data_IF_770218310459
#
_entry.id   IF_770218310459
#
_cell.length_a   1.000
_cell.length_b   1.000
_cell.length_c   1.000
_cell.angle_alpha   90.00
_cell.angle_beta   90.00
_cell.angle_gamma   90.00
#
_symmetry.space_group_name_H-M   'P 1'
#
loop_
_entity.id
_entity.type
_entity.pdbx_description
1 polymer ?
#
# COMPACT_ATOMS: atom_id res chain seq x y z
N UNK A 1 12.32 1.12 5.82
CA UNK A 1 12.19 1.92 7.16
C UNK A 1 10.87 1.54 7.69
N UNK A 2 10.70 2.10 8.55
CA UNK A 2 8.82 1.86 9.35
C UNK A 2 8.42 3.90 9.00
N UNK A 3 7.43 3.97 8.33
CA UNK A 3 6.44 5.19 8.92
C UNK A 3 5.41 4.87 9.95
N UNK A 4 5.50 5.23 10.70
CA UNK A 4 4.20 5.10 11.88
C UNK A 4 2.83 5.89 11.23
N UNK A 5 2.92 7.07 11.10
CA UNK A 5 1.89 8.36 10.44
C UNK A 5 2.29 8.62 9.19
N UNK A 6 1.50 7.52 8.34
CA UNK A 6 1.46 8.23 6.67
C UNK A 6 1.09 9.49 6.19
N UNK A 7 0.14 10.10 6.63
CA UNK A 7 -0.59 10.91 7.03
C UNK A 7 0.24 12.53 7.64
N UNK A 8 0.50 12.34 8.82
CA UNK A 8 1.68 13.52 9.21
C UNK A 8 2.87 13.18 8.48
N UNK A 9 3.44 12.75 8.18
CA UNK A 9 4.72 12.41 7.19
C UNK A 9 4.53 11.43 5.87
N UNK A 10 4.82 12.79 4.89
CA UNK A 10 4.48 11.76 3.17
C UNK A 10 5.70 10.93 2.84
N UNK A 11 4.99 9.55 2.40
CA UNK A 11 6.06 9.03 2.18
C UNK A 11 7.70 9.13 0.84
N UNK A 12 6.52 9.69 0.22
CA UNK A 12 6.95 10.78 -1.06
C UNK A 12 8.52 11.69 -0.67
N UNK A 13 8.11 12.47 0.43
CA UNK A 13 8.76 13.79 1.15
C UNK A 13 9.97 12.43 1.66
N UNK A 14 9.68 11.25 2.32
CA UNK A 14 10.86 10.81 3.11
C UNK A 14 11.33 9.89 1.48
N UNK A 15 11.39 9.54 0.69
CA UNK A 15 11.49 9.07 -0.08
C UNK A 15 12.73 10.14 -1.02
N UNK A 16 11.94 11.98 -1.58
CA UNK A 16 12.78 12.24 -2.00
C UNK A 16 13.69 13.02 -0.89
N UNK A 17 14.23 13.11 0.18
CA UNK A 17 14.68 13.10 1.05
C UNK A 17 16.33 12.28 0.70
N UNK A 18 15.42 10.97 0.84
CA UNK A 18 16.94 10.08 0.71
C UNK A 18 17.49 9.89 -0.71
N UNK A 19 16.38 10.04 -1.78
CA UNK A 19 17.17 10.59 -3.41
C UNK A 19 18.31 11.17 -3.14
N UNK A 20 17.67 12.75 -2.39
CA UNK A 20 19.06 13.84 -2.27
C UNK A 20 20.09 13.53 -1.86
N UNK A 21 20.22 12.60 -0.67
CA UNK A 21 21.00 12.26 -0.20
C UNK A 21 21.88 11.45 -0.38
N UNK A 22 21.12 10.41 -1.26
CA UNK A 22 22.36 9.63 -1.59
C UNK A 22 22.68 10.20 -3.01
N UNK A 23 21.97 10.73 -3.71
CA UNK A 23 22.40 11.64 -5.17
C UNK A 23 23.50 12.30 -4.56
N UNK A 24 23.59 13.23 -3.38
CA UNK A 24 24.82 13.99 -3.25
C UNK A 24 26.06 13.48 -2.94
N UNK A 25 26.05 11.56 -2.73
CA UNK A 25 27.06 11.09 -2.66
C UNK A 25 27.45 10.38 -3.87
N UNK A 26 26.88 10.64 -5.11
CA UNK A 26 27.21 10.06 -6.15
C UNK A 26 26.64 8.92 -6.93
N UNK A 27 25.19 8.38 -5.83
CA UNK A 27 24.63 7.46 -5.84
C UNK A 27 23.32 7.18 -6.39
N UNK A 28 22.63 6.61 -7.12
CA UNK A 28 21.22 6.31 -7.12
C UNK A 28 20.13 5.26 -6.25
N UNK A 29 18.83 5.53 -6.49
CA UNK A 29 17.60 4.63 -5.93
C UNK A 29 17.10 4.44 -7.02
N UNK A 30 17.11 3.06 -7.05
CA UNK A 30 16.91 2.17 -8.03
C UNK A 30 15.60 1.31 -8.01
N UNK A 31 15.39 1.20 -7.07
CA UNK A 31 13.93 0.30 -6.63
C UNK A 31 13.35 0.97 -4.78
N UNK A 32 12.40 0.79 -4.64
CA UNK A 32 11.63 0.82 -3.35
C UNK A 32 10.75 -0.22 -3.30
N UNK A 33 10.95 -1.04 -2.04
CA UNK A 33 10.69 -2.50 -1.54
C UNK A 33 9.64 -1.77 -0.25
N UNK A 34 8.06 -1.82 -0.90
CA UNK A 34 7.26 -1.74 0.76
C UNK A 34 6.94 -3.72 1.37
N UNK A 35 7.36 -3.16 2.75
CA UNK A 35 7.02 -4.74 3.49
C UNK A 35 5.40 -5.11 3.31
N UNK A 36 5.01 -6.43 3.21
CA UNK A 36 3.72 -6.45 3.41
C UNK A 36 2.55 -5.92 2.92
N UNK A 37 1.70 -4.93 3.12
CA UNK A 37 0.63 -4.64 1.98
C UNK A 37 0.98 -2.88 1.80
N UNK A 38 0.47 -2.65 0.47
CA UNK A 38 0.91 -1.64 0.36
C UNK A 38 0.00 -0.73 0.67
N UNK A 39 0.07 0.45 1.71
CA UNK A 39 -0.74 1.46 1.74
C UNK A 39 -1.27 2.59 0.26
N UNK A 40 -2.78 2.73 0.59
CA UNK A 40 -3.37 3.30 -0.77
C UNK A 40 -2.47 5.03 -1.07
N UNK A 41 -1.78 5.48 -0.01
CA UNK A 41 -1.19 6.93 -0.10
C UNK A 41 0.30 6.67 -1.06
N UNK A 42 0.62 5.37 -1.71
CA UNK A 42 2.08 5.08 -2.48
C UNK A 42 0.68 4.22 -3.85
N UNK A 43 -0.46 4.41 -4.38
CA UNK A 43 -0.55 3.79 -5.25
C UNK A 43 -0.99 4.86 -6.17
N UNK A 44 -1.20 6.29 -6.20
CA UNK A 44 -1.51 7.46 -7.49
C UNK A 44 -0.88 7.39 -7.94
N UNK A 45 -0.58 7.64 -9.38
CA UNK A 45 -0.03 7.16 -10.38
C UNK A 45 1.37 7.74 -10.38
N UNK A 46 1.20 9.40 -9.73
CA UNK A 46 2.25 10.68 -9.68
C UNK A 46 3.08 9.88 -8.60
N UNK A 47 2.98 8.92 -7.57
CA UNK A 47 3.71 8.47 -6.80
C UNK A 47 3.97 7.55 -6.83
N UNK A 48 3.29 6.07 -7.68
CA UNK A 48 4.04 4.93 -8.44
C UNK A 48 5.44 5.56 -9.04
N UNK A 49 5.40 5.78 -10.20
CA UNK A 49 6.17 6.00 -11.06
C UNK A 49 7.48 6.69 -10.57
N UNK A 50 7.33 7.62 -10.09
CA UNK A 50 8.45 8.09 -9.08
C UNK A 50 9.20 7.23 -8.03
N UNK A 51 8.27 6.19 -7.44
CA UNK A 51 8.84 5.52 -6.19
C UNK A 51 9.43 3.66 -6.81
N UNK A 52 9.70 3.86 -7.74
CA UNK A 52 9.23 2.93 -8.88
C UNK A 52 9.14 1.66 -7.03
N UNK A 53 8.73 1.09 -6.87
CA UNK A 53 7.73 -0.18 -6.27
C UNK A 53 7.98 -1.15 -6.82
N UNK A 54 8.34 -2.24 -6.01
CA UNK A 54 8.73 -3.49 -6.19
C UNK A 54 7.37 -4.03 -5.97
N UNK A 55 6.89 -5.62 -7.17
CA UNK A 55 5.85 -6.21 -6.94
C UNK A 55 4.28 -5.44 -6.89
N UNK A 56 4.52 -4.33 -7.23
CA UNK A 56 3.31 -3.92 -7.17
C UNK A 56 1.75 -4.48 -7.83
N UNK A 57 1.18 -5.14 -7.20
CA UNK A 57 0.16 -5.77 -7.64
C UNK A 57 -1.30 -5.71 -6.99
N UNK A 58 -2.08 -5.42 -7.25
CA UNK A 58 -3.44 -5.01 -6.88
C UNK A 58 -3.65 -5.36 -5.64
N UNK A 59 -3.32 -6.76 -5.40
CA UNK A 59 -3.81 -8.13 -4.49
C UNK A 59 -3.34 -7.48 -3.17
N UNK A 60 -2.10 -6.84 -2.82
CA UNK A 60 -1.12 -6.23 -1.76
C UNK A 60 -1.27 -4.82 -1.50
N UNK A 61 -2.31 -4.10 -2.42
CA UNK A 61 -3.22 -2.86 -2.26
C UNK A 61 -3.96 -2.75 -0.88
N UNK A 62 -3.87 -2.46 0.02
CA UNK A 62 -4.23 -2.55 1.44
C UNK A 62 -5.85 -2.54 1.60
N UNK A 63 -6.72 -1.36 0.39
CA UNK A 63 -8.02 -0.99 0.85
C UNK A 63 -8.96 -1.97 0.06
N UNK A 64 -7.82 -2.41 -1.14
CA UNK A 64 -8.69 -3.40 -2.06
C UNK A 64 -8.48 -4.88 -1.92
N UNK A 65 -7.35 -5.28 -0.79
CA UNK A 65 -7.32 -6.52 -0.14
C UNK A 65 -8.21 -6.56 1.29
N UNK A 66 -8.25 -5.03 2.15
CA UNK A 66 -9.92 -5.17 2.69
C UNK A 66 -11.06 -5.23 2.46
N UNK A 67 -11.61 -5.16 1.30
CA UNK A 67 -12.61 -5.03 0.56
C UNK A 67 -12.87 -6.47 -0.03
N UNK A 68 -12.00 -7.11 -0.72
CA UNK A 68 -12.67 -8.74 -0.57
C UNK A 68 -12.16 -9.35 0.32
N UNK A 69 -11.61 -8.93 1.40
CA UNK A 69 -12.01 -9.68 2.53
C UNK A 69 -13.29 -9.39 3.60
N UNK A 70 -13.73 -8.15 3.39
CA UNK A 70 -15.61 -7.71 4.17
C UNK A 70 -16.27 -8.42 2.71
N UNK A 71 -16.44 -8.39 1.45
CA UNK A 71 -17.36 -8.97 0.45
C UNK A 71 -16.95 -10.53 0.87
N UNK A 72 -16.31 -11.26 0.23
CA UNK A 72 -16.04 -12.60 0.69
C UNK A 72 -16.73 -13.23 2.37
N UNK A 73 -17.00 -12.36 3.41
CA UNK A 73 -17.31 -12.40 4.78
C UNK A 73 -18.67 -12.38 4.51
N UNK A 74 -19.62 -11.67 4.04
CA UNK A 74 -20.90 -11.35 3.40
C UNK A 74 -21.37 -12.43 3.17
N UNK A 75 -20.84 -13.41 1.63
CA UNK A 75 -21.15 -13.80 1.23
C UNK A 75 -21.64 -15.39 1.94
N UNK A 76 -20.37 -15.80 2.97
CA UNK A 76 -20.37 -16.63 3.63
C UNK A 76 -21.57 -16.79 5.30
N UNK A 77 -22.34 -15.26 4.80
CA UNK A 77 -23.12 -15.02 6.24
C UNK A 77 -24.40 -14.78 6.43
N UNK A 78 -25.38 -15.70 5.78
CA UNK A 78 -26.80 -15.95 6.19
C UNK A 78 -27.03 -17.72 5.91
N UNK A 79 -27.21 -17.80 6.87
CA UNK A 79 -28.52 -18.74 6.90
C UNK A 79 -29.41 -18.31 7.17
N UNK A 80 -30.80 -18.38 5.64
CA UNK A 80 -32.26 -17.84 6.20
C UNK A 80 -32.59 -18.57 7.15
N UNK A 81 -32.92 -17.61 8.14
CA UNK A 81 -34.26 -18.09 9.19
C UNK A 81 -35.44 -18.20 8.94
N UNK A 82 -35.51 -19.15 7.97
CA UNK A 82 -37.05 -19.28 8.18
C UNK A 82 -37.57 -20.55 7.38
N UNK A 83 -36.93 -21.60 8.66
CA UNK A 83 -37.63 -23.01 8.91
C UNK A 83 -37.94 -22.63 10.74
N UNK A 84 -38.91 -22.20 11.04
CA UNK A 84 -39.14 -22.16 12.54
C UNK A 84 -40.83 -22.59 12.33
N UNK A 85 -41.31 -23.87 12.06
CA UNK A 85 -42.74 -24.29 12.29
C UNK A 85 -43.85 -23.77 11.56
#
# INVERSE_FOLDING_TARGET
MNLEDPTKTSPLAVFSAIEKAVHAQGGDVVETQVIGMIPDALVLPATQDRLHILDLKPARVLSRRVRMHMEGRLDTGMPTSNDAI
#
